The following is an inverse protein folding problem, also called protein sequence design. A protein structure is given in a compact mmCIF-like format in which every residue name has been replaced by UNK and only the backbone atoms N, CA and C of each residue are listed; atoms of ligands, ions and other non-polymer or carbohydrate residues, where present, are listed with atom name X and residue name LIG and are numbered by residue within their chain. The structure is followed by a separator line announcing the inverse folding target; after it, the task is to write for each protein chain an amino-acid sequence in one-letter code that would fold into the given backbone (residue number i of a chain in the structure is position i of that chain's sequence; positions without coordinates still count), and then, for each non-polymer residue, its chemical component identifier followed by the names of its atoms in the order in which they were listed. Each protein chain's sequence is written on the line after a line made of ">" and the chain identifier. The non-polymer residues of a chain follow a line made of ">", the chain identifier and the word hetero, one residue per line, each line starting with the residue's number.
data_IF_932916085413
#
_entry.id   IF_932916085413
#
_cell.length_a   1.000
_cell.length_b   1.000
_cell.length_c   1.000
_cell.angle_alpha   90.00
_cell.angle_beta   90.00
_cell.angle_gamma   90.00
#
_symmetry.space_group_name_H-M   'P 1'
#
loop_
_entity.id
_entity.type
_entity.pdbx_description
1 polymer ?
#
# COMPACT_ATOMS: atom_id res chain seq x y z
N UNK A 1 20.21 13.72 -2.96
CA UNK A 1 19.25 14.50 -3.15
C UNK A 1 17.97 13.84 -3.81
N UNK A 2 16.70 13.72 -3.39
CA UNK A 2 15.57 12.95 -3.84
C UNK A 2 15.36 13.40 -5.36
N UNK A 3 15.77 12.61 -6.12
CA UNK A 3 15.38 12.81 -7.82
C UNK A 3 14.05 13.21 -8.37
N UNK A 4 13.50 11.96 -7.72
CA UNK A 4 11.76 12.07 -7.91
C UNK A 4 10.65 11.75 -6.77
N UNK A 5 9.79 12.26 -7.37
CA UNK A 5 8.84 12.81 -6.02
C UNK A 5 8.63 11.02 -5.17
N UNK A 6 8.28 11.39 -3.91
CA UNK A 6 7.72 9.93 -3.32
C UNK A 6 6.19 10.25 -3.58
N UNK A 7 5.92 8.67 -3.29
CA UNK A 7 4.45 8.20 -3.49
C UNK A 7 3.82 7.94 -2.31
N UNK A 8 3.04 8.51 -1.70
CA UNK A 8 1.73 7.87 -0.36
C UNK A 8 0.42 7.25 -0.68
N UNK A 9 0.86 6.44 -0.40
CA UNK A 9 -0.17 5.21 -0.95
C UNK A 9 -1.41 5.12 0.55
N UNK A 10 -2.49 5.60 0.84
CA UNK A 10 -3.36 5.14 1.77
C UNK A 10 -4.09 4.08 1.74
N UNK A 11 -4.35 3.07 2.46
CA UNK A 11 -4.63 1.31 2.35
C UNK A 11 -5.55 1.39 3.69
N UNK A 12 -6.86 0.34 3.57
CA UNK A 12 -7.67 0.21 4.69
C UNK A 12 -7.83 -1.43 4.82
N UNK A 13 -8.92 -1.71 4.73
CA UNK A 13 -10.08 -2.77 4.53
C UNK A 13 -10.11 -3.90 2.89
N UNK A 14 -8.94 -3.26 2.19
CA UNK A 14 -9.18 -3.37 0.64
C UNK A 14 -8.04 -4.65 0.31
N UNK A 15 -8.29 -5.91 1.01
CA UNK A 15 -6.91 -6.62 0.42
C UNK A 15 -6.82 -6.82 -1.09
N UNK A 16 -7.23 -7.35 -2.47
CA UNK A 16 -7.34 -7.16 -3.21
C UNK A 16 -7.09 -6.36 -4.12
N UNK A 17 -8.00 -5.05 -3.96
CA UNK A 17 -7.35 -3.72 -4.19
C UNK A 17 -5.80 -3.25 -4.34
N UNK A 18 -5.19 -3.71 -2.92
CA UNK A 18 -3.89 -3.27 -2.59
C UNK A 18 -3.48 -3.97 -2.96
N UNK A 19 -3.26 -5.18 -3.33
CA UNK A 19 -2.46 -6.06 -4.38
C UNK A 19 -2.23 -5.84 -5.35
N UNK A 20 -3.44 -5.54 -5.92
CA UNK A 20 -3.91 -5.18 -7.58
C UNK A 20 -2.91 -3.75 -7.76
N UNK A 21 -3.17 -2.87 -7.33
CA UNK A 21 -2.67 -1.18 -7.10
C UNK A 21 -0.87 -1.38 -6.39
N UNK A 22 -0.45 -2.30 -5.88
CA UNK A 22 0.51 -2.71 -5.30
C UNK A 22 1.53 -3.05 -6.88
N UNK A 23 1.07 -4.06 -7.29
CA UNK A 23 1.13 -4.74 -8.49
C UNK A 23 1.14 -4.44 -10.19
N UNK A 24 1.16 -2.93 -10.45
CA UNK A 24 0.76 -2.31 -11.02
C UNK A 24 1.66 -0.81 -11.31
N UNK A 25 1.78 -0.47 -9.69
CA UNK A 25 2.69 0.42 -9.37
C UNK A 25 4.36 0.16 -9.72
N UNK A 26 4.75 -1.22 -8.96
CA UNK A 26 5.58 -1.62 -9.21
C UNK A 26 6.15 -2.00 -10.73
N UNK A 27 5.33 -2.19 -11.93
CA UNK A 27 5.06 -2.42 -13.17
C UNK A 27 5.41 -0.74 -14.09
N UNK A 28 5.24 0.12 -13.35
CA UNK A 28 5.57 2.02 -14.05
C UNK A 28 7.23 1.98 -14.09
N UNK A 29 6.93 2.62 -14.82
CA UNK A 29 8.54 3.53 -15.23
C UNK A 29 9.00 4.02 -14.08
N UNK A 30 10.28 4.12 -13.74
CA UNK A 30 11.20 4.73 -12.85
C UNK A 30 10.11 4.22 -11.45
N UNK A 31 9.61 3.41 -11.13
CA UNK A 31 9.44 2.72 -9.82
C UNK A 31 10.17 2.50 -8.73
N UNK A 32 11.17 1.66 -9.36
CA UNK A 32 12.38 1.68 -8.55
C UNK A 32 13.43 2.69 -8.35
N UNK A 33 12.72 3.68 -8.67
CA UNK A 33 13.83 5.14 -8.15
C UNK A 33 12.77 5.74 -7.23
N UNK A 34 11.53 5.52 -6.97
CA UNK A 34 10.33 6.54 -6.66
C UNK A 34 10.13 5.86 -5.38
N UNK A 35 10.29 6.39 -3.67
CA UNK A 35 10.09 5.82 -2.60
C UNK A 35 8.46 5.97 -2.37
N UNK A 36 8.01 4.50 -2.26
CA UNK A 36 6.83 4.61 -2.28
C UNK A 36 6.61 4.72 -0.11
N UNK A 37 5.67 4.96 0.47
CA UNK A 37 5.30 5.18 1.64
C UNK A 37 4.07 4.68 1.54
N UNK A 38 3.53 3.47 2.47
CA UNK A 38 2.19 3.21 2.84
C UNK A 38 1.66 3.80 4.15
N UNK A 39 0.90 4.46 4.27
CA UNK A 39 0.25 4.35 5.85
C UNK A 39 -1.04 3.72 5.43
N UNK A 40 -1.10 2.55 6.53
CA UNK A 40 -2.39 1.33 7.00
C UNK A 40 -2.97 1.85 8.23
N UNK A 41 -4.80 2.40 7.96
CA UNK A 41 -5.26 3.04 9.04
C UNK A 41 -5.66 1.85 9.95
N UNK A 42 -6.35 2.28 11.30
CA UNK A 42 -6.55 1.18 11.82
C UNK A 42 -8.29 1.22 11.91
N UNK A 43 -8.89 -0.20 12.34
CA UNK A 43 -9.94 -0.83 12.37
C UNK A 43 -10.81 0.17 13.12
N UNK A 44 -11.97 0.54 12.11
CA UNK A 44 -13.44 1.28 12.90
C UNK A 44 -14.35 0.37 13.28
N UNK A 45 -14.18 -0.66 12.73
CA UNK A 45 -15.05 -1.63 13.63
C UNK A 45 -14.33 -2.96 13.66
N UNK A 46 -14.89 -4.25 14.46
CA UNK A 46 -14.39 -5.29 14.80
C UNK A 46 -14.44 -6.26 13.34
N UNK A 47 -15.54 -5.95 12.24
CA UNK A 47 -14.97 -6.59 11.03
C UNK A 47 -14.40 -6.71 10.21
N UNK A 48 -13.59 -5.15 10.61
CA UNK A 48 -12.63 -4.45 9.22
C UNK A 48 -11.53 -5.07 9.56
N UNK A 49 -11.41 -5.75 11.08
CA UNK A 49 -9.75 -6.03 11.36
C UNK A 49 -9.01 -7.45 10.61
N UNK A 50 -10.06 -8.29 10.39
CA UNK A 50 -9.46 -9.44 9.10
C UNK A 50 -8.77 -8.64 7.85
N UNK A 51 -9.75 -8.40 7.27
CA UNK A 51 -9.06 -7.23 5.98
C UNK A 51 -8.18 -6.62 6.25
N UNK A 52 -7.80 -5.45 7.53
CA UNK A 52 -6.57 -4.90 7.41
C UNK A 52 -5.95 -5.42 7.48
N UNK A 53 -6.12 -6.71 8.31
CA UNK A 53 -4.67 -7.77 8.76
C UNK A 53 -4.68 -8.07 7.80
N UNK A 54 -5.09 -8.91 6.62
CA UNK A 54 -4.74 -9.35 5.47
C UNK A 54 -4.06 -8.16 4.44
N UNK A 55 -4.29 -7.00 4.41
CA UNK A 55 -4.16 -5.39 3.56
C UNK A 55 -2.52 -5.46 4.49
N UNK A 56 -2.05 -5.34 5.95
CA UNK A 56 -1.04 -5.33 6.32
C UNK A 56 -0.21 -6.58 5.98
N UNK A 57 -0.28 -7.62 6.34
CA UNK A 57 0.38 -9.04 5.55
C UNK A 57 0.97 -8.54 3.96
N UNK A 58 -0.06 -7.96 3.42
CA UNK A 58 0.80 -7.44 1.63
C UNK A 58 1.94 -6.56 1.95
N UNK A 59 1.28 -5.38 2.63
CA UNK A 59 2.49 -4.42 2.92
C UNK A 59 3.94 -4.82 3.84
N UNK A 60 3.87 -5.52 4.56
CA UNK A 60 5.01 -5.54 4.97
C UNK A 60 6.39 -6.31 3.94
N UNK A 61 7.38 -5.85 4.65
CA UNK A 61 8.57 -6.16 3.93
C UNK A 61 9.76 -5.44 4.31
#
# INVERSE_FOLDING_TARGET
>A
MQTFAPIALFVYNRPQHTARTLKFLQQNELAAESRLFIFSDGAKSDEDHKLIEEVRDLIQG
#
